data_IF_591953267881
#
_entry.id   IF_591953267881
#
_cell.length_a   1.000
_cell.length_b   1.000
_cell.length_c   1.000
_cell.angle_alpha   90.00
_cell.angle_beta   90.00
_cell.angle_gamma   90.00
#
_symmetry.space_group_name_H-M   'P 1'
#
loop_
_entity.id
_entity.type
_entity.pdbx_description
1 polymer ?
#
# COMPACT_ATOMS: atom_id res chain seq x y z
N UNK A 1 3.97 0.52 -34.16
CA UNK A 1 5.16 0.38 -33.10
C UNK A 1 4.72 0.09 -32.30
N UNK A 2 5.45 -0.42 -31.17
CA UNK A 2 5.03 -1.12 -29.70
C UNK A 2 4.36 0.04 -28.64
N UNK A 3 3.34 0.03 -28.24
CA UNK A 3 2.65 0.51 -26.78
C UNK A 3 3.82 0.94 -25.58
N UNK A 4 4.77 1.98 -25.12
CA UNK A 4 5.14 2.04 -24.80
C UNK A 4 4.61 2.07 -23.10
N UNK A 5 3.44 2.90 -23.05
CA UNK A 5 2.50 2.77 -21.92
C UNK A 5 2.19 1.20 -21.62
N UNK A 6 2.11 0.23 -22.17
CA UNK A 6 2.35 -1.14 -22.21
C UNK A 6 3.27 -1.39 -21.31
N UNK A 7 4.38 -1.41 -21.52
CA UNK A 7 5.99 -1.65 -20.93
C UNK A 7 5.78 -1.27 -19.96
N UNK A 8 5.52 0.28 -19.70
CA UNK A 8 5.33 0.94 -18.33
C UNK A 8 4.34 0.07 -17.24
N UNK A 9 3.45 -0.14 -17.33
CA UNK A 9 2.39 -0.76 -16.86
C UNK A 9 3.07 -2.35 -16.64
N UNK A 10 3.44 -2.85 -16.93
CA UNK A 10 3.87 -4.00 -16.86
C UNK A 10 4.91 -4.26 -15.71
N UNK A 11 6.22 -3.49 -16.12
CA UNK A 11 7.09 -2.74 -15.35
C UNK A 11 6.53 -2.44 -13.67
N UNK A 12 5.69 -1.93 -13.38
CA UNK A 12 4.89 -1.48 -12.51
C UNK A 12 4.31 -2.94 -11.98
N UNK A 13 3.61 -3.90 -12.58
CA UNK A 13 3.04 -4.69 -11.77
C UNK A 13 3.90 -5.69 -11.40
N UNK A 14 5.40 -5.49 -12.01
CA UNK A 14 6.26 -6.48 -11.64
C UNK A 14 6.56 -6.33 -10.52
N UNK A 15 6.99 -4.52 -10.23
CA UNK A 15 7.23 -4.22 -8.76
C UNK A 15 7.03 -4.13 -7.68
N UNK A 16 5.35 -3.78 -8.36
CA UNK A 16 4.06 -3.97 -7.21
C UNK A 16 4.21 -5.43 -6.77
N UNK A 17 4.28 -6.44 -8.02
CA UNK A 17 4.23 -7.80 -7.28
C UNK A 17 5.39 -8.36 -6.40
N UNK A 18 6.40 -8.12 -6.77
CA UNK A 18 7.61 -7.97 -6.24
C UNK A 18 7.94 -7.47 -4.85
N UNK A 19 7.82 -6.47 -4.71
CA UNK A 19 7.10 -5.94 -3.76
C UNK A 19 6.19 -6.40 -1.90
N UNK A 20 4.86 -6.57 -3.10
CA UNK A 20 4.12 -7.87 -2.38
C UNK A 20 5.15 -8.71 -1.67
N UNK A 21 5.55 -9.81 -2.35
CA UNK A 21 5.60 -11.12 -2.62
C UNK A 21 6.91 -11.13 -1.57
N UNK A 22 7.79 -9.90 -1.33
CA UNK A 22 8.87 -9.75 -0.17
C UNK A 22 8.43 -9.39 0.77
N UNK A 23 7.38 -8.20 1.01
CA UNK A 23 6.45 -8.30 2.70
C UNK A 23 5.60 -9.28 3.11
N UNK A 24 5.09 -10.14 2.07
CA UNK A 24 4.87 -11.23 3.01
C UNK A 24 5.01 -12.16 3.45
N UNK A 25 6.48 -12.69 2.68
CA UNK A 25 7.43 -13.80 2.75
C UNK A 25 8.54 -12.85 4.26
N UNK A 26 8.45 -11.95 4.31
CA UNK A 26 9.28 -11.51 5.56
C UNK A 26 8.74 -11.57 6.44
N UNK A 27 7.11 -11.07 6.54
CA UNK A 27 6.00 -10.99 7.36
C UNK A 27 5.82 -12.42 7.99
N UNK A 28 5.74 -13.47 6.87
CA UNK A 28 5.90 -15.33 7.79
C UNK A 28 7.06 -15.45 7.68
N UNK A 29 8.42 -15.26 7.88
CA UNK A 29 9.63 -15.42 8.37
C UNK A 29 9.47 -15.05 10.01
N UNK A 30 9.13 -13.40 9.62
CA UNK A 30 9.38 -12.49 11.46
C UNK A 30 8.71 -13.23 12.43
N UNK A 31 7.04 -13.40 11.67
CA UNK A 31 6.39 -13.87 12.63
C UNK A 31 6.82 -15.43 13.10
N UNK A 32 6.68 -16.36 11.93
CA UNK A 32 7.66 -17.37 12.43
C UNK A 32 8.33 -17.60 13.47
N UNK A 33 9.54 -16.22 13.32
CA UNK A 33 10.47 -16.62 14.52
C UNK A 33 9.96 -16.05 15.66
N UNK A 34 9.45 -15.06 15.77
CA UNK A 34 8.72 -14.76 16.94
C UNK A 34 7.40 -16.41 17.85
N UNK A 35 7.14 -16.93 16.99
CA UNK A 35 6.39 -17.72 17.56
C UNK A 35 7.15 -18.99 17.71
N UNK A 36 7.94 -19.34 17.16
CA UNK A 36 9.43 -21.08 17.76
C UNK A 36 10.48 -19.91 18.98
N UNK A 37 10.73 -18.45 18.89
CA UNK A 37 11.20 -17.91 19.97
C UNK A 37 10.41 -18.14 21.09
N UNK A 38 11.24 -19.24 22.18
CA UNK A 38 10.58 -19.35 23.54
C UNK A 38 10.97 -18.03 24.19
N UNK A 39 12.07 -17.39 24.50
CA UNK A 39 12.22 -16.09 25.26
C UNK A 39 13.04 -14.89 24.73
N UNK A 40 12.74 -13.99 25.12
CA UNK A 40 13.38 -12.94 24.41
C UNK A 40 13.82 -12.12 25.80
N UNK A 41 14.77 -11.61 25.46
CA UNK A 41 15.63 -10.61 26.65
C UNK A 41 14.62 -9.32 27.26
N UNK A 42 13.52 -9.06 26.15
CA UNK A 42 12.98 -7.67 26.98
C UNK A 42 10.77 -8.13 27.02
N UNK A 43 10.53 -9.62 26.93
CA UNK A 43 9.72 -10.22 26.68
C UNK A 43 9.77 -12.18 27.18
N UNK A 44 9.15 -11.93 28.46
CA UNK A 44 9.70 -13.39 29.40
C UNK A 44 9.12 -14.86 28.15
N UNK A 45 7.77 -14.30 28.15
CA UNK A 45 7.58 -15.53 26.38
C UNK A 45 7.14 -14.70 25.26
N UNK A 46 7.83 -14.97 24.26
CA UNK A 46 7.26 -14.60 22.98
C UNK A 46 5.64 -15.32 22.66
N UNK A 47 6.80 -16.40 21.62
CA UNK A 47 5.61 -17.80 21.27
C UNK A 47 4.10 -16.65 20.75
N UNK A 48 2.96 -17.40 21.28
CA UNK A 48 1.51 -16.52 21.33
C UNK A 48 1.51 -15.35 21.53
N UNK A 49 2.20 -14.95 22.82
CA UNK A 49 2.01 -13.74 22.98
C UNK A 49 2.72 -12.72 22.60
N UNK A 50 3.24 -12.53 21.30
CA UNK A 50 3.83 -12.01 20.04
C UNK A 50 2.61 -11.11 19.29
N UNK A 51 1.61 -11.96 19.07
CA UNK A 51 0.05 -11.32 19.28
C UNK A 51 -0.39 -10.23 19.59
N UNK A 52 -0.03 -10.15 20.99
CA UNK A 52 -0.23 -8.73 22.07
C UNK A 52 0.32 -7.44 21.14
N UNK A 53 1.79 -7.58 20.04
CA UNK A 53 2.10 -6.60 19.97
C UNK A 53 1.67 -6.00 19.12
N UNK A 54 1.22 -4.64 18.81
CA UNK A 54 1.07 -3.73 17.40
C UNK A 54 1.65 -4.31 16.36
N UNK A 55 3.17 -3.91 16.29
CA UNK A 55 3.77 -3.98 15.14
C UNK A 55 3.72 -5.06 14.56
N UNK A 56 3.81 -6.49 15.41
CA UNK A 56 3.41 -8.11 14.82
C UNK A 56 1.94 -7.67 13.70
N UNK A 57 1.02 -7.40 14.77
CA UNK A 57 -0.53 -7.46 14.07
C UNK A 57 0.04 -6.14 12.74
N UNK A 58 0.51 -4.87 13.00
CA UNK A 58 0.10 -4.23 11.93
C UNK A 58 1.03 -4.41 10.44
N UNK A 59 2.24 -5.71 10.74
CA UNK A 59 2.91 -6.17 9.65
C UNK A 59 2.05 -7.67 9.20
N UNK A 60 1.15 -8.28 9.95
CA UNK A 60 0.18 -9.38 9.32
C UNK A 60 -0.46 -8.78 8.72
N UNK A 61 -1.44 -7.65 9.08
CA UNK A 61 -2.49 -6.79 8.28
C UNK A 61 -1.66 -6.31 6.50
N UNK A 62 -0.80 -5.76 7.42
CA UNK A 62 -0.24 -5.13 5.73
C UNK A 62 0.35 -6.33 4.72
N UNK A 63 0.89 -7.41 5.15
CA UNK A 63 1.38 -8.61 4.21
C UNK A 63 0.21 -9.29 3.70
N UNK A 64 -1.13 -9.32 4.27
CA UNK A 64 -2.12 -9.60 3.31
C UNK A 64 -3.00 -8.31 3.01
N UNK A 65 -2.57 -7.39 3.50
CA UNK A 65 -3.11 -5.92 2.40
C UNK A 65 -2.30 -6.08 1.38
N UNK A 66 -1.27 -6.38 0.88
CA UNK A 66 -0.25 -6.57 -0.31
C UNK A 66 -0.58 -7.85 -1.20
N UNK A 67 -0.57 -8.74 -0.79
CA UNK A 67 -1.40 -10.30 -1.32
C UNK A 67 -2.84 -9.84 -1.74
N UNK A 68 -3.46 -9.36 -1.34
CA UNK A 68 -4.61 -8.73 -2.48
C UNK A 68 -4.36 -7.99 -3.49
N UNK A 69 -3.31 -7.76 -3.79
CA UNK A 69 -2.70 -6.93 -5.39
C UNK A 69 -2.31 -7.81 -6.39
N UNK A 70 -2.07 -9.45 -5.30
CA UNK A 70 -1.13 -10.56 -6.67
C UNK A 70 -2.04 -10.60 -7.77
N UNK A 71 -3.21 -10.98 -7.57
CA UNK A 71 -4.05 -11.60 -8.98
C UNK A 71 -4.16 -10.15 -9.69
N UNK A 72 -4.65 -8.77 -9.62
CA UNK A 72 -4.10 -7.53 -10.48
C UNK A 72 -3.29 -7.02 -10.83
N UNK A 73 -2.15 -7.12 -10.71
CA UNK A 73 -0.51 -7.57 -10.86
C UNK A 73 -0.16 -8.17 -11.74
N UNK A 74 -0.35 -9.91 -11.49
CA UNK A 74 -0.17 -10.98 -12.49
C UNK A 74 -1.04 -10.79 -13.69
N UNK A 75 -3.05 -10.29 -13.53
CA UNK A 75 -3.86 -10.39 -14.63
C UNK A 75 -3.04 -8.46 -15.26
N UNK A 76 -2.54 -7.54 -14.66
CA UNK A 76 -1.69 -6.31 -15.21
C UNK A 76 -0.41 -6.64 -15.96
N UNK A 77 0.31 -7.60 -15.90
CA UNK A 77 1.31 -8.63 -16.54
C UNK A 77 1.05 -8.81 -17.86
N UNK A 78 -0.21 -9.80 -17.84
CA UNK A 78 -0.76 -10.04 -19.39
C UNK A 78 -1.13 -9.38 -20.17
N UNK A 79 -2.64 -8.40 -19.57
CA UNK A 79 -3.02 -7.38 -20.29
C UNK A 79 -2.83 -6.43 -20.74
N UNK A 80 -1.30 -5.67 -19.73
CA UNK A 80 -0.94 -4.35 -19.85
C UNK A 80 -1.75 -3.41 -19.26
N UNK A 81 -3.28 -4.00 -18.43
CA UNK A 81 -3.92 -3.05 -18.00
C UNK A 81 -3.82 -3.35 -16.47
N UNK A 82 -3.03 -2.38 -15.42
CA UNK A 82 -2.97 -2.67 -13.83
C UNK A 82 -4.22 -1.93 -13.52
N UNK A 83 -5.02 -2.52 -12.82
CA UNK A 83 -5.96 -1.74 -11.97
C UNK A 83 -6.00 -2.83 -10.89
N UNK A 84 -6.14 -1.92 -10.10
CA UNK A 84 -6.50 -2.52 -8.51
C UNK A 84 -8.06 -1.85 -7.74
N UNK A 85 -9.07 -2.50 -7.13
CA UNK A 85 -10.05 -1.87 -6.90
C UNK A 85 -9.84 -0.96 -5.64
N UNK A 86 -10.61 0.20 -5.84
CA UNK A 86 -10.54 1.49 -4.91
C UNK A 86 -10.10 0.87 -3.83
N UNK A 87 -10.91 -0.15 -3.03
CA UNK A 87 -11.21 -0.87 -1.69
C UNK A 87 -9.93 -1.00 -1.51
N UNK A 88 -9.24 -1.81 -2.31
CA UNK A 88 -7.72 -2.75 -2.36
C UNK A 88 -6.72 -1.50 -1.69
N UNK A 89 -7.12 -0.74 -2.87
CA UNK A 89 -5.08 0.60 -2.44
C UNK A 89 -6.07 1.24 -1.34
N UNK A 90 -7.47 1.43 -0.74
CA UNK A 90 -7.59 2.25 0.56
C UNK A 90 -7.09 1.45 1.86
N UNK A 91 -7.56 0.36 1.82
CA UNK A 91 -6.89 -0.71 2.59
C UNK A 91 -5.52 -1.02 2.69
N UNK A 92 -4.82 -0.96 1.62
CA UNK A 92 -3.29 -0.41 1.69
C UNK A 92 -2.47 0.85 2.30
N UNK A 93 -3.58 1.76 2.02
CA UNK A 93 -2.97 2.89 3.01
C UNK A 93 -3.55 2.88 4.22
N UNK A 94 -4.54 2.15 4.52
CA UNK A 94 -4.59 2.09 6.18
C UNK A 94 -3.57 1.24 6.87
N UNK A 95 -3.13 -0.03 6.02
CA UNK A 95 -2.00 -1.06 6.92
C UNK A 95 -0.10 -0.33 6.35
N UNK A 96 -0.42 0.33 5.59
CA UNK A 96 0.80 1.13 5.29
C UNK A 96 0.83 2.25 6.47
N UNK A 97 -0.16 2.68 6.28
CA UNK A 97 0.41 4.13 7.83
C UNK A 97 0.72 3.32 9.40
N UNK A 98 -0.09 1.97 9.53
CA UNK A 98 -0.27 1.64 10.74
C UNK A 98 1.44 0.68 10.64
N UNK A 99 1.97 -0.05 9.59
CA UNK A 99 3.22 -0.05 9.94
C UNK A 99 4.71 1.03 10.21
N UNK A 100 4.21 1.85 9.29
CA UNK A 100 5.14 3.16 8.85
C UNK A 100 5.12 3.76 10.47
N UNK A 101 3.90 3.85 10.59
CA UNK A 101 3.67 4.48 12.75
C UNK A 101 5.01 3.69 13.29
N UNK A 102 4.56 2.73 13.18
CA UNK A 102 5.52 1.18 14.24
C UNK A 102 7.09 1.14 13.65
N UNK A 103 7.35 1.63 12.69
CA UNK A 103 8.12 1.63 12.25
C UNK A 103 9.33 3.18 12.32
N UNK A 104 8.22 4.72 12.69
CA UNK A 104 9.33 5.30 12.89
C UNK A 104 8.93 5.64 14.56
N UNK A 105 8.37 5.21 15.09
CA UNK A 105 8.32 4.72 16.57
C UNK A 105 9.92 3.62 17.05
N UNK A 106 9.79 2.84 16.20
CA UNK A 106 10.78 1.94 16.49
C UNK A 106 12.32 2.94 15.91
N UNK A 107 12.10 3.53 15.10
CA UNK A 107 13.35 4.28 14.80
C UNK A 107 13.85 5.45 15.49
N UNK A 108 12.80 6.42 15.72
CA UNK A 108 13.14 7.40 16.70
C UNK A 108 13.31 7.56 18.07
N UNK A 109 12.30 5.99 18.61
CA UNK A 109 12.25 5.99 20.40
C UNK A 109 13.29 4.81 20.50
N UNK A 110 12.85 3.57 19.72
CA UNK A 110 13.13 2.55 20.59
C UNK A 110 14.61 2.43 20.19
N UNK A 111 14.96 2.61 19.05
CA UNK A 111 16.59 2.16 18.21
C UNK A 111 17.06 3.48 19.48
N UNK A 112 16.99 4.56 19.53
CA UNK A 112 17.79 5.21 20.33
C UNK A 112 17.98 5.40 21.89
N UNK A 113 16.47 4.53 22.38
CA UNK A 113 16.75 3.66 23.72
C UNK A 113 17.61 2.59 24.45
N UNK A 114 16.65 1.62 23.49
CA UNK A 114 17.53 0.25 23.30
C UNK A 114 18.35 0.02 22.44
N UNK A 115 19.00 1.05 21.85
CA UNK A 115 20.17 0.17 20.68
C UNK A 115 19.68 -0.08 19.50
N UNK A 116 20.58 0.18 18.07
CA UNK A 116 19.86 -0.26 16.93
C UNK A 116 20.09 -1.78 16.67
N UNK A 117 21.28 -1.93 16.68
CA UNK A 117 21.49 -3.48 16.57
C UNK A 117 20.16 -4.15 17.09
N UNK A 118 19.87 -3.58 18.77
CA UNK A 118 18.83 -4.60 19.13
C UNK A 118 17.46 -4.28 18.62
N UNK A 119 17.16 -3.60 17.65
CA UNK A 119 16.19 -3.10 17.11
C UNK A 119 15.52 -3.61 16.05
N UNK A 120 16.64 -3.71 14.97
CA UNK A 120 17.19 -3.89 13.56
C UNK A 120 17.63 -5.48 13.69
N UNK A 121 17.75 -6.79 14.29
CA UNK A 121 17.98 -7.55 14.62
C UNK A 121 16.60 -8.56 14.43
N UNK A 122 17.65 -9.80 14.42
CA UNK A 122 16.61 -11.19 14.35
C UNK A 122 15.06 -11.11 13.64
N UNK A 123 14.17 -11.71 13.96
CA UNK A 123 12.90 -11.35 13.81
C UNK A 123 12.74 -9.97 13.57
N UNK A 124 12.89 -8.89 14.68
CA UNK A 124 12.70 -7.43 14.38
C UNK A 124 12.95 -6.72 13.18
N UNK A 125 14.16 -7.15 12.28
CA UNK A 125 14.76 -7.03 11.19
C UNK A 125 13.61 -6.63 10.30
N UNK A 126 13.11 -7.53 10.22
CA UNK A 126 11.66 -7.99 9.10
C UNK A 126 10.77 -6.74 9.64
N UNK A 127 10.09 -7.52 10.52
CA UNK A 127 8.94 -6.26 11.07
C UNK A 127 9.08 -5.09 11.54
N UNK A 128 10.16 -4.92 11.36
CA UNK A 128 10.93 -2.96 11.99
C UNK A 128 11.46 -2.66 11.13
N UNK A 129 12.13 -3.08 10.24
CA UNK A 129 13.04 -3.26 9.13
C UNK A 129 12.06 -2.90 7.61
N UNK A 130 12.13 -4.31 7.23
CA UNK A 130 12.29 -4.55 6.24
C UNK A 130 10.81 -4.10 5.25
N UNK A 131 9.89 -5.13 6.49
CA UNK A 131 8.36 -4.93 5.59
C UNK A 131 7.90 -3.38 5.70
N UNK A 132 7.96 -2.39 6.48
CA UNK A 132 7.69 -1.01 6.57
C UNK A 132 8.64 -0.57 5.74
N UNK A 133 9.20 -0.39 5.10
CA UNK A 133 10.26 0.39 3.90
C UNK A 133 9.94 0.22 2.99
N UNK A 134 10.22 -1.43 2.84
CA UNK A 134 9.22 -2.40 1.27
C UNK A 134 7.54 -1.90 1.40
N UNK A 135 7.18 -2.06 1.92
CA UNK A 135 5.39 -1.39 1.87
C UNK A 135 5.19 0.18 1.71
N UNK A 136 5.79 0.69 2.35
CA UNK A 136 5.63 2.34 2.28
C UNK A 136 6.65 2.52 0.17
N UNK A 137 7.30 1.77 -0.11
CA UNK A 137 7.89 2.19 -1.50
C UNK A 137 7.01 1.34 -2.04
N UNK A 138 7.08 0.39 -2.15
CA UNK A 138 5.66 -0.20 -3.12
C UNK A 138 4.26 0.50 -2.93
N UNK A 139 3.34 0.64 -1.62
CA UNK A 139 2.49 1.52 -1.87
C UNK A 139 2.41 2.86 -2.94
N UNK A 140 3.55 3.84 -2.40
CA UNK A 140 3.98 5.51 -2.46
C UNK A 140 3.66 5.12 -4.51
N UNK A 141 4.91 3.92 -4.86
CA UNK A 141 5.24 3.87 -5.91
C UNK A 141 5.17 3.13 -7.02
N UNK A 142 4.59 2.19 -6.63
CA UNK A 142 3.79 1.01 -7.70
C UNK A 142 2.67 0.36 -7.85
N UNK A 143 2.25 1.11 -6.43
CA UNK A 143 -0.11 1.11 -6.27
C UNK A 143 -0.27 2.37 -6.95
N UNK A 144 -1.00 2.57 -7.78
CA UNK A 144 -1.83 3.50 -8.34
C UNK A 144 -2.78 3.99 -9.23
N UNK A 145 -3.32 3.11 -8.87
CA UNK A 145 -4.80 2.47 -9.92
C UNK A 145 -6.03 3.76 -9.09
N UNK A 146 -5.68 4.09 -8.01
CA UNK A 146 -6.77 4.90 -7.25
C UNK A 146 -6.07 5.79 -6.42
N UNK A 147 -6.52 7.49 -6.33
CA UNK A 147 -6.27 8.71 -5.67
C UNK A 147 -7.01 8.50 -4.18
N UNK A 148 -6.26 8.29 -3.11
CA UNK A 148 -6.78 8.59 -1.48
C UNK A 148 -7.45 9.49 -1.60
N UNK A 149 -8.77 9.76 -0.90
CA UNK A 149 -9.12 11.12 -0.61
C UNK A 149 -8.89 11.17 0.73
N UNK A 150 -9.61 12.98 1.17
CA UNK A 150 -8.75 13.26 2.02
C UNK A 150 -9.64 12.39 3.48
N UNK A 151 -10.79 11.88 3.42
CA UNK A 151 -11.77 10.93 3.78
C UNK A 151 -11.26 9.75 4.25
N UNK A 152 -10.71 9.05 3.12
CA UNK A 152 -9.99 7.84 2.75
C UNK A 152 -8.80 7.85 4.03
N UNK A 153 -8.22 8.75 4.22
CA UNK A 153 -6.86 9.09 5.10
C UNK A 153 -7.20 9.00 6.78
N UNK A 154 -8.96 9.28 7.15
CA UNK A 154 -8.92 9.06 7.97
C UNK A 154 -9.20 7.73 8.60
N UNK A 155 -9.59 6.88 7.66
CA UNK A 155 -9.38 5.03 7.79
C UNK A 155 -8.31 4.71 8.39
N UNK A 156 -7.01 5.62 8.19
CA UNK A 156 -6.31 5.23 8.84
C UNK A 156 -5.87 4.73 10.62
N UNK A 157 -6.34 5.50 11.32
CA UNK A 157 -6.82 5.45 12.30
C UNK A 157 -7.36 4.28 13.33
N UNK A 158 -8.13 3.81 12.37
CA UNK A 158 -9.01 2.28 12.89
C UNK A 158 -7.65 1.31 13.29
N UNK A 159 -6.82 0.76 12.66
CA UNK A 159 -5.81 -0.34 13.44
C UNK A 159 -6.13 0.55 14.73
N UNK A 160 -5.25 1.53 14.57
CA UNK A 160 -4.91 2.08 16.05
C UNK A 160 -6.04 2.10 17.33
N UNK A 161 -7.03 2.71 16.42
CA UNK A 161 -8.03 2.68 17.57
C UNK A 161 -8.69 1.46 18.35
N UNK A 162 -8.88 0.67 17.50
CA UNK A 162 -8.94 -0.98 17.74
C UNK A 162 -8.21 -1.26 18.76
N UNK A 163 -6.54 -1.44 18.06
CA UNK A 163 -5.70 -1.92 18.93
C UNK A 163 -5.34 -1.08 20.13
N UNK A 164 -5.78 0.35 20.80
CA UNK A 164 -5.81 0.87 21.78
C UNK A 164 -6.92 0.39 22.44
N UNK A 165 -7.78 0.17 22.46
CA UNK A 165 -9.23 -0.20 22.94
C UNK A 165 -9.06 -1.68 23.40
N UNK A 166 -8.48 -2.57 23.17
CA UNK A 166 -7.94 -3.90 23.26
C UNK A 166 -6.90 -3.41 23.85
N UNK A 167 -5.80 -2.96 24.00
CA UNK A 167 -4.94 -3.11 25.16
C UNK A 167 -5.32 -2.51 26.33
N UNK A 168 -6.39 -1.69 26.43
CA UNK A 168 -6.81 -0.69 27.55
C UNK A 168 -7.72 -2.23 28.51
N UNK A 169 -8.26 -2.89 27.53
CA UNK A 169 -9.41 -3.69 28.28
C UNK A 169 -8.09 -4.78 28.79
N UNK A 170 -7.05 -4.93 28.08
CA UNK A 170 -6.46 -6.48 28.58
C UNK A 170 -5.55 -5.72 29.39
N UNK A 171 -5.04 -4.50 29.80
CA UNK A 171 -3.70 -4.44 30.71
C UNK A 171 -4.47 -3.52 31.82
N UNK A 172 -5.53 -2.77 31.43
CA UNK A 172 -6.11 -1.86 32.71
C UNK A 172 -7.51 -2.62 33.36
N UNK A 173 -8.18 -3.64 32.83
CA UNK A 173 -9.57 -3.92 32.66
C UNK A 173 -9.12 -5.34 33.81
N UNK A 174 -8.84 -6.52 32.47
CA UNK A 174 -8.00 -7.52 33.15
C UNK A 174 -7.12 -7.21 34.13
N UNK A 175 -5.34 -6.76 33.44
CA UNK A 175 -4.84 -6.66 34.30
C UNK A 175 -3.87 -8.23 33.95
N UNK A 176 -2.47 -8.24 34.70
CA UNK A 176 -1.60 -9.43 34.45
C UNK A 176 -1.86 -10.85 35.12
N UNK A 177 -2.47 -10.29 36.50
CA UNK A 177 -2.78 -10.70 37.52
C UNK A 177 -3.86 -11.89 37.14
N UNK A 178 -4.99 -11.32 36.40
CA UNK A 178 -6.31 -11.88 35.84
C UNK A 178 -6.25 -12.85 34.46
N UNK A 179 -4.88 -12.67 33.78
CA UNK A 179 -4.36 -13.23 32.53
C UNK A 179 -4.66 -12.43 31.70
N UNK A 180 -4.66 -10.95 32.16
CA UNK A 180 -4.30 -9.70 31.24
C UNK A 180 -2.83 -10.06 30.31
N UNK A 181 -2.87 -9.01 29.31
CA UNK A 181 -1.62 -8.30 28.61
C UNK A 181 -0.42 -7.94 29.89
N UNK A 182 1.02 -7.88 30.03
CA UNK A 182 1.35 -7.40 30.33
C UNK A 182 1.99 -5.99 30.04
N UNK A 183 2.36 -4.83 30.67
CA UNK A 183 1.83 -3.52 30.47
C UNK A 183 3.62 -3.23 29.79
N UNK A 184 3.81 -3.71 28.65
CA UNK A 184 5.07 -3.71 27.47
C UNK A 184 5.10 -2.49 27.01
N UNK A 185 4.29 -1.70 26.76
CA UNK A 185 4.41 0.16 26.22
C UNK A 185 4.20 0.91 27.72
N UNK A 186 4.11 0.72 29.01
CA UNK A 186 4.09 1.06 29.91
C UNK A 186 3.31 1.91 30.09
N UNK A 187 2.09 2.10 29.33
CA UNK A 187 0.81 2.77 28.99
C UNK A 187 0.37 3.41 30.88
N UNK A 188 0.11 1.72 31.37
CA UNK A 188 -0.32 1.84 32.79
C UNK A 188 0.02 2.38 33.37
N UNK A 189 1.55 2.02 33.68
CA UNK A 189 2.42 2.75 34.96
C UNK A 189 3.43 3.18 34.58
N UNK A 190 3.58 4.18 33.55
CA UNK A 190 5.04 4.96 33.28
C UNK A 190 4.68 5.78 32.70
N UNK A 191 3.66 6.26 31.64
CA UNK A 191 2.90 7.20 30.57
C UNK A 191 1.17 6.99 30.90
N UNK A 192 0.72 8.04 31.72
CA UNK A 192 -0.66 7.99 31.20
C UNK A 192 -1.66 7.34 29.96
N UNK A 193 -2.13 6.67 29.40
CA UNK A 193 -2.97 6.27 28.64
C UNK A 193 -3.70 7.44 27.97
N UNK A 194 -4.11 8.08 28.61
CA UNK A 194 -4.89 9.81 27.34
C UNK A 194 -3.52 10.83 27.22
N UNK A 195 -2.16 10.75 27.70
CA UNK A 195 -0.98 11.28 27.14
C UNK A 195 -0.55 10.46 25.75
N UNK A 196 -0.51 9.18 25.75
CA UNK A 196 -0.37 8.39 24.58
C UNK A 196 -1.10 8.76 23.80
N UNK A 197 -2.22 8.38 24.05
CA UNK A 197 -3.28 8.85 22.77
C UNK A 197 -3.12 10.03 22.26
N UNK A 198 -2.89 11.63 23.13
CA UNK A 198 -2.42 12.93 22.55
C UNK A 198 -1.47 12.83 21.79
N UNK A 199 -0.26 11.67 21.87
CA UNK A 199 0.39 11.85 20.90
C UNK A 199 0.59 10.96 19.80
N UNK A 200 0.49 9.55 20.00
CA UNK A 200 0.45 8.32 18.97
C UNK A 200 -1.14 8.54 17.79
N UNK A 201 -2.05 9.42 18.32
CA UNK A 201 -3.45 9.71 17.48
C UNK A 201 -2.78 10.77 16.50
N UNK A 202 -2.37 12.16 16.80
CA UNK A 202 -2.07 12.83 16.22
C UNK A 202 -0.92 12.27 15.04
N UNK A 203 -0.20 11.91 15.21
CA UNK A 203 1.52 10.86 14.97
C UNK A 203 1.09 10.04 13.78
N UNK A 204 0.05 9.04 13.96
CA UNK A 204 -0.80 8.61 13.30
C UNK A 204 -1.50 9.13 11.56
N UNK A 205 -2.18 10.26 12.36
CA UNK A 205 -2.75 11.19 11.51
C UNK A 205 -2.08 12.10 10.52
N UNK A 206 -0.49 12.43 10.86
CA UNK A 206 0.27 13.11 10.16
C UNK A 206 0.69 12.25 9.09
N UNK A 207 1.15 10.64 9.50
CA UNK A 207 1.71 9.87 8.85
C UNK A 207 0.84 9.72 7.39
N UNK A 208 -0.70 9.44 8.07
CA UNK A 208 -1.52 9.37 6.55
C UNK A 208 -1.47 10.48 5.74
N UNK A 209 -1.81 11.52 6.18
CA UNK A 209 -1.79 12.72 5.35
C UNK A 209 -0.31 12.55 4.68
N UNK A 210 0.57 12.25 5.12
CA UNK A 210 1.95 12.60 4.14
C UNK A 210 2.36 11.05 3.58
N UNK A 211 1.59 10.26 3.55
CA UNK A 211 1.31 8.94 2.55
C UNK A 211 0.70 8.91 1.95
N UNK A 212 -0.57 9.53 1.75
CA UNK A 212 -1.77 10.25 1.38
C UNK A 212 -1.08 11.26 -0.06
N UNK A 213 -0.30 11.84 0.39
CA UNK A 213 0.67 13.48 -0.51
C UNK A 213 1.67 12.59 -1.24
N UNK A 214 2.14 11.68 -0.87
CA UNK A 214 2.99 10.68 -1.39
C UNK A 214 2.86 9.84 -2.48
N UNK A 215 1.53 9.44 -2.24
CA UNK A 215 1.15 7.95 -3.13
C UNK A 215 0.48 9.19 -4.14
N UNK A 216 -0.45 10.04 -3.82
CA UNK A 216 -1.48 10.80 -4.68
C UNK A 216 -0.39 11.89 -6.13
N UNK A 217 0.64 11.70 -5.13
CA UNK A 217 1.87 12.75 -6.19
C UNK A 217 2.46 12.25 -6.97
N UNK A 218 3.15 10.49 -6.76
CA UNK A 218 3.24 9.78 -7.73
C UNK A 218 2.37 8.70 -8.64
N UNK A 219 0.83 8.80 -8.17
CA UNK A 219 -0.33 8.19 -9.17
C UNK A 219 -0.03 9.79 -10.32
N UNK A 220 -0.44 10.51 -9.88
CA UNK A 220 -0.58 12.06 -11.21
C UNK A 220 0.58 11.77 -11.61
N UNK A 221 1.91 11.83 -10.97
CA UNK A 221 3.37 12.25 -11.93
C UNK A 221 3.02 10.80 -12.92
N UNK A 222 2.90 10.06 -12.63
CA UNK A 222 2.84 8.77 -13.53
C UNK A 222 2.08 9.05 -14.49
N UNK A 223 0.55 9.07 -14.25
CA UNK A 223 -0.42 9.81 -15.31
C UNK A 223 0.12 10.49 -16.30
N UNK A 224 0.50 12.06 -15.96
CA UNK A 224 1.01 12.76 -16.65
C UNK A 224 2.41 12.14 -17.47
N UNK A 225 3.30 11.04 -17.11
CA UNK A 225 4.41 10.12 -18.14
C UNK A 225 3.38 9.63 -19.02
N UNK A 226 2.65 8.80 -18.40
CA UNK A 226 1.98 7.44 -19.68
C UNK A 226 1.20 8.46 -21.06
N UNK A 227 0.35 9.25 -20.31
CA UNK A 227 0.10 10.20 -21.08
C UNK A 227 0.59 11.40 -22.13
N UNK A 228 1.88 11.74 -21.77
CA UNK A 228 2.99 12.09 -22.64
C UNK A 228 3.65 10.92 -23.54
N UNK A 229 3.71 9.86 -23.07
CA UNK A 229 4.32 8.84 -23.95
C UNK A 229 3.01 8.87 -25.43
N UNK A 230 2.03 8.69 -24.67
CA UNK A 230 0.91 8.51 -25.82
C UNK A 230 0.66 9.88 -26.68
N UNK A 231 1.22 11.10 -26.04
CA UNK A 231 1.11 12.51 -27.38
C UNK A 231 2.33 11.78 -27.75
N UNK A 232 3.64 11.88 -27.70
CA UNK A 232 4.98 11.60 -28.43
C UNK A 232 4.63 10.53 -29.26
N UNK A 233 3.97 9.48 -28.89
CA UNK A 233 3.70 8.24 -29.63
C UNK A 233 2.90 8.42 -31.08
N UNK A 234 1.67 9.26 -31.20
CA UNK A 234 0.56 9.48 -31.86
C UNK A 234 0.31 11.22 -32.32
N UNK A 235 1.43 11.71 -32.27
CA UNK A 235 1.59 12.96 -32.42
C UNK A 235 0.49 14.31 -31.89
N UNK A 236 0.39 15.60 -32.53
CA UNK A 236 -0.96 16.30 -32.87
C UNK A 236 -2.38 15.40 -33.09
N UNK A 237 -2.74 14.32 -33.31
CA UNK A 237 -3.53 13.43 -33.33
C UNK A 237 -5.21 14.43 -32.42
N UNK A 238 -5.98 14.14 -33.07
CA UNK A 238 -7.55 14.77 -32.08
C UNK A 238 -7.42 13.27 -31.18
N UNK A 239 -7.30 13.85 -29.86
CA UNK A 239 -7.76 12.83 -28.95
C UNK A 239 -8.27 11.51 -29.05
N UNK A 240 -9.44 11.83 -30.03
CA UNK A 240 -10.55 10.41 -30.35
C UNK A 240 -9.38 9.53 -31.23
N UNK A 241 -8.52 10.20 -32.34
CA UNK A 241 -7.81 9.10 -32.98
C UNK A 241 -6.74 8.87 -32.06
N UNK A 242 -6.04 9.40 -31.34
CA UNK A 242 -5.29 8.37 -30.25
C UNK A 242 -5.62 7.83 -29.17
N UNK A 243 -6.99 7.64 -28.88
CA UNK A 243 -8.34 6.87 -28.22
C UNK A 243 -7.93 5.44 -29.42
N UNK A 244 -8.25 5.43 -30.33
CA UNK A 244 -8.64 4.66 -31.21
C UNK A 244 -7.23 3.77 -31.69
N UNK A 245 -6.06 4.83 -31.87
CA UNK A 245 -5.04 3.86 -32.25
C UNK A 245 -4.38 3.64 -31.18
N UNK A 246 -4.49 3.67 -29.74
CA UNK A 246 -4.12 2.94 -27.97
C UNK A 246 -4.86 1.75 -28.44
N UNK A 247 -6.36 1.20 -28.96
CA UNK A 247 -7.08 0.49 -28.66
C UNK A 247 -6.87 -0.79 -30.19
N UNK A 248 -6.16 -0.09 -31.06
CA UNK A 248 -5.70 -1.10 -32.26
C UNK A 248 -4.49 -1.26 -31.74
N UNK A 249 -3.71 -0.92 -31.48
CA UNK A 249 -2.22 -1.15 -30.97
C UNK A 249 -2.06 -2.48 -29.63
N UNK A 250 -3.31 -1.96 -28.54
CA UNK A 250 -3.03 -2.88 -27.57
C UNK A 250 -3.49 -4.30 -28.18
N UNK A 251 -4.79 -4.26 -28.87
CA UNK A 251 -4.90 -5.79 -29.94
C UNK A 251 -3.80 -6.41 -30.39
N UNK A 252 -3.29 -5.85 -31.25
CA UNK A 252 -1.98 -6.30 -31.79
C UNK A 252 -0.96 -6.74 -31.05
N UNK A 253 -0.80 -5.92 -29.83
CA UNK A 253 0.53 -6.71 -29.13
C UNK A 253 0.20 -7.46 -27.91
N UNK A 254 -1.08 -7.56 -27.65
CA UNK A 254 -1.73 -8.29 -26.37
C UNK A 254 -2.02 -9.55 -26.56
N UNK A 255 -2.41 -9.59 -28.05
CA UNK A 255 -3.42 -11.00 -28.65
C UNK A 255 -4.64 -11.33 -27.94
N UNK A 256 -5.41 -10.44 -26.69
CA UNK A 256 -6.45 -10.54 -25.71
C UNK A 256 -7.94 -10.74 -27.06
N UNK A 257 -8.31 -11.83 -25.90
CA UNK A 257 -9.53 -12.16 -26.71
C UNK A 257 -10.54 -10.78 -26.91
N UNK A 258 -10.24 -10.34 -25.14
CA UNK A 258 -11.81 -9.19 -24.66
C UNK A 258 -10.87 -8.00 -24.94
N UNK A 259 -11.31 -6.53 -24.83
CA UNK A 259 -10.74 -5.41 -24.80
C UNK A 259 -10.55 -5.28 -23.30
N UNK A 260 -9.34 -4.93 -22.70
CA UNK A 260 -9.35 -4.15 -21.60
C UNK A 260 -9.10 -2.59 -21.33
N UNK A 261 -10.39 -2.32 -21.38
CA UNK A 261 -10.31 -0.70 -21.71
C UNK A 261 -9.50 0.28 -20.65
N UNK A 262 -8.54 0.93 -20.81
CA UNK A 262 -7.62 1.82 -20.03
C UNK A 262 -8.69 3.40 -19.23
N UNK A 263 -9.45 2.76 -18.64
CA UNK A 263 -10.88 3.88 -18.52
C UNK A 263 -9.84 4.96 -17.57
N UNK A 264 -9.11 5.06 -16.53
CA UNK A 264 -8.43 6.39 -15.92
C UNK A 264 -7.47 6.55 -16.71
N UNK A 265 -6.96 6.14 -17.81
CA UNK A 265 -5.51 7.19 -18.50
C UNK A 265 -6.55 7.99 -19.64
N UNK A 266 -7.47 7.09 -19.85
CA UNK A 266 -8.33 8.03 -21.06
C UNK A 266 -9.20 9.29 -20.42
N UNK A 267 -9.63 8.90 -19.48
CA UNK A 267 -10.43 10.22 -18.47
C UNK A 267 -9.08 11.19 -17.95
N UNK A 268 -7.75 10.34 -17.88
CA UNK A 268 -6.63 11.51 -17.64
C UNK A 268 -5.90 12.29 -18.87
N UNK A 269 -5.88 11.71 -20.12
CA UNK A 269 -6.17 12.70 -21.25
C UNK A 269 -6.92 13.41 -21.81
N UNK A 270 -8.51 13.27 -21.18
CA UNK A 270 -9.38 14.06 -21.74
C UNK A 270 -9.16 15.08 -20.68
N UNK A 271 -8.70 14.89 -19.18
CA UNK A 271 -9.25 16.45 -18.66
C UNK A 271 -7.55 16.85 -18.55
N UNK A 272 -6.58 16.71 -18.84
CA UNK A 272 -5.35 17.38 -19.13
C UNK A 272 -5.39 17.81 -20.90
N UNK A 273 -5.77 17.62 -21.16
CA UNK A 273 -6.26 18.40 -23.07
C UNK A 273 -7.38 19.26 -22.70
N UNK A 274 -8.12 19.33 -22.01
CA UNK A 274 -9.04 20.36 -22.62
C UNK A 274 -10.14 19.99 -23.66
N UNK A 275 -10.33 18.49 -24.04
CA UNK A 275 -11.08 18.04 -25.00
C UNK A 275 -12.61 18.09 -25.12
N UNK A 276 -13.50 18.54 -25.80
CA UNK A 276 -14.84 18.03 -25.81
C UNK A 276 -15.02 16.99 -25.82
N UNK A 277 -14.59 16.43 -25.18
CA UNK A 277 -14.72 14.46 -25.42
C UNK A 277 -15.44 13.88 -23.64
N UNK A 278 -16.24 13.32 -23.63
CA UNK A 278 -16.62 12.71 -22.14
C UNK A 278 -15.89 11.18 -22.36
N UNK A 279 -15.54 11.18 -21.13
CA UNK A 279 -14.98 9.60 -20.39
C UNK A 279 -15.96 7.99 -21.42
N UNK A 280 -16.91 9.04 -21.09
CA UNK A 280 -18.00 7.18 -21.66
C UNK A 280 -17.78 7.34 -23.16
N UNK A 281 -17.31 8.34 -23.61
CA UNK A 281 -17.48 8.54 -25.32
C UNK A 281 -15.73 8.01 -25.55
N UNK A 282 -14.88 8.75 -25.20
CA UNK A 282 -13.51 8.28 -25.40
C UNK A 282 -13.13 6.38 -24.85
N UNK A 283 -13.91 6.11 -23.88
CA UNK A 283 -14.60 4.33 -23.67
C UNK A 283 -15.08 3.86 -24.84
N UNK A 284 -15.77 4.20 -25.34
CA UNK A 284 -16.89 3.42 -26.57
C UNK A 284 -15.83 3.69 -27.68
N UNK A 285 -15.19 5.24 -28.07
CA UNK A 285 -13.62 4.65 -29.01
C UNK A 285 -13.15 3.99 -28.89
N UNK A 286 -12.53 3.60 -28.00
CA UNK A 286 -11.79 2.54 -27.26
C UNK A 286 -12.16 1.29 -28.03
N UNK A 287 -13.51 0.78 -27.42
CA UNK A 287 -14.15 -0.27 -28.00
C UNK A 287 -14.62 -0.69 -29.22
N UNK A 288 -14.49 0.09 -30.23
CA UNK A 288 -15.40 0.36 -31.59
C UNK A 288 -14.24 -0.18 -32.23
N UNK A 289 -12.98 1.20 -32.08
CA UNK A 289 -12.01 0.89 -32.89
C UNK A 289 -11.21 -0.59 -32.46
N UNK A 290 -11.24 -1.57 -31.02
CA UNK A 290 -11.01 -2.33 -30.65
C UNK A 290 -11.41 -3.82 -31.62
N UNK A 291 -12.81 -3.35 -31.82
CA UNK A 291 -13.67 -4.59 -32.23
C UNK A 291 -13.07 -4.55 -34.12
N UNK A 292 -13.12 -2.98 -34.34
CA UNK A 292 -12.85 -3.29 -35.63
C UNK A 292 -11.28 -3.58 -36.11
N UNK A 293 -10.50 -3.38 -35.59
CA UNK A 293 -8.74 -4.18 -36.01
C UNK A 293 -8.44 -5.48 -35.17
#
# INVERSE_FOLDING_TARGET
MKDPAIRSNRMQCLFAMIGAAVVAVCVIIGVTMNLVTLYDENFDHMGIRTFCMFTVNSNIIAGLSMMLCLPYTIDGLRTGNYHLPDWVVVMMHVTVTAVALTFLVSLCILAPVKGFILIFSGSRFFLHGVCPVVSIITYCCFINSHLIRKREAGLAMIPVVIYAAVYVVMVVVIGEDNGGWNDFYGFATRVPLWLSAVIILPATCGISVLLQKAHNACCLRRRRKDAELYREAYGEADLRAVVAEMARSRKRELKLKNPAIPVQLIGYMIQSTGADLSVKEGTRIYFEAWMEG
#
